data_IF_031000308921
#
_entry.id   IF_031000308921
#
_cell.length_a   1.000
_cell.length_b   1.000
_cell.length_c   1.000
_cell.angle_alpha   90.00
_cell.angle_beta   90.00
_cell.angle_gamma   90.00
#
_symmetry.space_group_name_H-M   'P 1'
#
loop_
_entity.id
_entity.type
_entity.pdbx_description
1 polymer ?
#
# COMPACT_ATOMS: atom_id res chain seq x y z
N UNK A 1 -13.50 -16.30 2.73
CA UNK A 1 -13.53 -15.59 3.78
C UNK A 1 -12.91 -14.54 4.11
N UNK A 2 -13.84 -13.48 4.76
CA UNK A 2 -13.49 -12.07 4.47
C UNK A 2 -12.35 -12.16 5.59
N UNK A 3 -11.35 -10.69 5.28
CA UNK A 3 -10.51 -10.28 6.47
C UNK A 3 -11.47 -9.73 7.56
N UNK A 4 -11.32 -10.33 8.46
CA UNK A 4 -11.98 -9.67 9.54
C UNK A 4 -11.21 -8.42 10.40
N UNK A 5 -11.57 -7.20 10.48
CA UNK A 5 -11.07 -6.39 11.59
C UNK A 5 -10.06 -5.53 11.15
N UNK A 6 -9.66 -5.09 9.74
CA UNK A 6 -8.30 -4.31 9.00
C UNK A 6 -9.34 -3.73 8.36
N UNK A 7 -9.58 -2.64 7.87
CA UNK A 7 -9.69 -1.70 6.57
C UNK A 7 -8.89 -1.26 5.97
N UNK A 8 -9.35 -1.35 4.52
CA UNK A 8 -7.98 -1.18 3.63
C UNK A 8 -8.90 0.19 2.98
N UNK A 9 -7.58 0.91 2.63
CA UNK A 9 -7.59 1.87 0.81
C UNK A 9 -6.92 1.21 -0.06
N UNK A 10 -6.96 2.26 -0.91
CA UNK A 10 -6.04 1.59 -2.44
C UNK A 10 -5.49 2.77 -2.72
N UNK A 11 -4.17 2.97 -2.76
CA UNK A 11 -3.12 3.96 -3.82
C UNK A 11 -3.30 3.87 -4.73
N UNK A 12 -3.72 3.67 -6.19
CA UNK A 12 -3.68 3.93 -7.66
C UNK A 12 -2.38 4.47 -7.53
N UNK A 13 -1.00 3.77 -8.30
CA UNK A 13 0.20 4.54 -8.59
C UNK A 13 -0.34 5.97 -9.87
N UNK A 14 0.56 6.65 -9.90
CA UNK A 14 0.59 7.81 -10.90
C UNK A 14 0.64 6.76 -12.47
N UNK A 15 1.83 5.86 -12.40
CA UNK A 15 2.54 4.85 -13.41
C UNK A 15 1.75 3.82 -13.25
N UNK A 16 0.41 3.54 -13.30
CA UNK A 16 -0.16 2.25 -12.57
C UNK A 16 0.06 0.81 -14.10
N UNK A 17 0.61 -0.27 -13.43
CA UNK A 17 1.07 -1.37 -14.13
C UNK A 17 -0.41 -1.84 -15.36
N UNK A 18 -1.42 -1.22 -14.51
CA UNK A 18 -2.66 -2.12 -14.88
C UNK A 18 -3.37 -1.41 -15.91
N UNK A 19 -3.57 -2.01 -17.56
CA UNK A 19 -3.64 -1.37 -18.40
C UNK A 19 -5.55 -1.63 -18.70
N UNK A 20 -5.85 -2.37 -18.43
CA UNK A 20 -7.21 -3.33 -18.74
C UNK A 20 -8.19 -2.72 -17.87
N UNK A 21 -7.50 -2.97 -16.74
CA UNK A 21 -8.62 -2.80 -15.76
C UNK A 21 -8.37 -1.71 -15.11
N UNK A 22 -8.95 -1.01 -13.89
CA UNK A 22 -8.91 0.00 -13.19
C UNK A 22 -8.40 -0.78 -11.58
N UNK A 23 -7.38 -0.03 -11.30
CA UNK A 23 -6.38 -0.85 -10.32
C UNK A 23 -7.85 -0.37 -9.11
N UNK A 24 -8.81 0.06 -8.48
CA UNK A 24 -9.53 0.04 -7.67
C UNK A 24 -10.02 -1.11 -7.55
N UNK A 25 -10.51 -1.62 -9.26
CA UNK A 25 -11.42 -2.96 -9.29
C UNK A 25 -11.09 -4.12 -8.88
N UNK A 26 -9.52 -4.09 -9.58
CA UNK A 26 -8.36 -5.34 -8.91
C UNK A 26 -8.14 -5.45 -7.34
N UNK A 27 -7.71 -4.32 -7.13
CA UNK A 27 -8.10 -4.28 -5.28
C UNK A 27 -8.88 -4.72 -4.72
N UNK A 28 -10.36 -4.07 -5.20
CA UNK A 28 -10.95 -4.75 -4.34
C UNK A 28 -11.63 -6.53 -4.67
N UNK A 29 -11.30 -7.12 -6.37
CA UNK A 29 -11.57 -8.22 -6.60
C UNK A 29 -10.17 -9.66 -5.47
N UNK A 30 -9.40 -8.79 -5.58
CA UNK A 30 -8.06 -9.39 -5.01
C UNK A 30 -8.20 -9.58 -3.69
N UNK A 31 -8.48 -8.36 -2.72
CA UNK A 31 -8.84 -8.58 -1.39
C UNK A 31 -10.11 -9.29 -0.91
N UNK A 32 -11.15 -9.09 -1.41
CA UNK A 32 -12.33 -9.86 -1.44
C UNK A 32 -13.09 -9.12 -0.37
N UNK A 33 -12.89 -7.68 -0.03
CA UNK A 33 -13.49 -7.04 1.56
C UNK A 33 -13.40 -5.44 0.37
N UNK A 34 -14.30 -4.65 0.81
CA UNK A 34 -14.09 -3.13 0.57
C UNK A 34 -12.81 -2.33 0.73
N UNK A 35 -12.59 -1.98 -0.56
CA UNK A 35 -11.43 -1.49 -0.62
C UNK A 35 -11.42 0.32 -1.42
N UNK A 36 -11.50 1.47 -0.69
CA UNK A 36 -11.92 2.66 -0.52
C UNK A 36 -10.68 3.05 -1.66
N UNK A 37 -10.61 3.95 -2.60
CA UNK A 37 -9.58 4.44 -3.69
C UNK A 37 -9.00 5.89 -2.34
N UNK A 38 -7.57 5.86 -2.06
CA UNK A 38 -6.93 6.95 -1.94
C UNK A 38 -6.56 7.64 -2.81
N UNK A 39 -6.74 8.65 -3.41
CA UNK A 39 -6.29 9.43 -4.30
C UNK A 39 -5.20 10.26 -4.33
N UNK A 40 -4.44 11.22 -5.36
CA UNK A 40 -3.83 11.92 -5.15
C UNK A 40 -2.42 11.11 -5.03
N UNK A 41 -1.57 11.91 -5.75
CA UNK A 41 0.14 11.59 -5.82
C UNK A 41 0.54 11.18 -4.29
N UNK A 42 1.42 10.84 -3.90
CA UNK A 42 2.13 10.32 -2.84
C UNK A 42 3.27 11.00 -2.43
N UNK A 43 3.36 12.29 -3.49
CA UNK A 43 4.27 13.66 -3.40
C UNK A 43 5.85 12.95 -2.90
N UNK A 44 6.26 11.58 -2.78
CA UNK A 44 7.94 11.93 -3.04
C UNK A 44 8.30 10.11 -3.95
N UNK A 45 7.26 9.84 -4.30
CA UNK A 45 8.22 8.71 -5.88
C UNK A 45 8.37 9.56 -6.40
N UNK A 46 9.65 8.90 -6.95
CA UNK A 46 10.51 9.04 -8.72
C UNK A 46 11.25 10.02 -8.63
N UNK A 47 11.87 9.99 -6.93
CA UNK A 47 12.62 11.14 -6.45
C UNK A 47 12.46 12.21 -6.75
N UNK A 48 10.81 12.44 -6.73
CA UNK A 48 10.53 13.94 -6.64
C UNK A 48 10.74 14.90 -5.13
N UNK A 49 10.82 14.27 -3.94
CA UNK A 49 11.15 14.65 -2.87
C UNK A 49 12.17 15.05 -2.67
N UNK A 50 13.63 14.52 -3.61
CA UNK A 50 15.04 14.79 -3.35
C UNK A 50 14.99 15.88 -4.07
N UNK A 51 14.65 15.92 -5.48
CA UNK A 51 14.59 17.06 -6.96
C UNK A 51 13.92 18.11 -6.69
N UNK A 52 13.19 18.19 -6.22
CA UNK A 52 11.79 19.25 -5.57
C UNK A 52 11.46 19.52 -4.41
N UNK A 53 11.90 19.26 -3.50
CA UNK A 53 11.21 19.48 -2.26
C UNK A 53 10.09 20.83 -1.49
N UNK A 54 10.49 22.15 -2.40
CA UNK A 54 9.80 23.16 -2.39
C UNK A 54 8.20 22.77 -3.15
N UNK A 55 7.97 21.96 -3.98
CA UNK A 55 6.69 20.97 -4.63
C UNK A 55 6.45 19.94 -3.81
N UNK A 56 7.29 19.06 -3.32
CA UNK A 56 6.54 17.76 -2.70
C UNK A 56 6.19 17.64 -1.86
N UNK A 57 6.78 18.88 -1.17
CA UNK A 57 5.74 19.14 0.47
C UNK A 57 4.76 19.96 0.46
N UNK A 58 4.45 20.48 -0.77
CA UNK A 58 2.99 20.92 -0.88
C UNK A 58 2.06 19.59 -1.31
N UNK A 59 2.33 18.79 -2.47
CA UNK A 59 1.82 17.60 -2.71
C UNK A 59 2.09 16.41 -1.36
N UNK A 60 2.59 16.57 -0.83
CA UNK A 60 2.30 15.77 0.49
C UNK A 60 1.25 15.93 1.15
N UNK A 61 1.05 17.69 1.82
CA UNK A 61 -0.19 18.03 2.63
C UNK A 61 -1.05 17.41 1.76
N UNK A 62 -1.43 17.59 0.40
CA UNK A 62 -2.22 17.67 -0.23
C UNK A 62 -2.98 15.98 0.17
N UNK A 63 -2.13 15.24 -0.14
CA UNK A 63 -2.04 13.61 0.34
C UNK A 63 -2.39 13.69 1.23
N UNK A 64 -1.60 14.45 3.10
CA UNK A 64 -2.08 13.75 4.04
C UNK A 64 -3.58 13.64 4.65
N UNK A 65 -4.17 15.07 3.44
CA UNK A 65 -5.66 15.36 3.97
C UNK A 65 -6.41 14.28 3.26
N UNK A 66 -5.97 13.64 2.08
CA UNK A 66 -6.67 12.65 1.69
C UNK A 66 -6.95 11.56 2.36
N UNK A 67 -5.31 10.94 2.79
CA UNK A 67 -5.62 10.03 3.95
C UNK A 67 -6.50 9.97 5.45
N UNK A 68 -6.16 11.27 5.48
CA UNK A 68 -6.78 11.06 7.20
C UNK A 68 -8.22 10.89 6.61
N UNK A 69 -9.43 11.82 5.81
CA UNK A 69 -10.14 11.60 5.42
C UNK A 69 -10.99 10.78 4.77
N UNK A 70 -9.83 9.55 4.09
CA UNK A 70 -10.25 8.39 4.01
C UNK A 70 -10.03 7.50 5.07
N UNK A 71 -9.32 7.64 6.07
CA UNK A 71 -9.00 6.87 7.58
C UNK A 71 -10.35 7.21 8.13
N UNK A 72 -10.83 8.84 8.00
CA UNK A 72 -11.73 8.80 9.09
C UNK A 72 -13.47 8.46 8.39
N UNK A 73 -13.33 8.14 7.08
CA UNK A 73 -14.86 7.37 6.12
C UNK A 73 -14.47 6.24 6.40
N UNK A 74 -13.47 5.32 6.85
CA UNK A 74 -13.40 3.78 7.19
C UNK A 74 -13.29 3.41 8.72
N UNK A 75 -12.73 4.49 9.37
CA UNK A 75 -13.34 4.19 10.63
C UNK A 75 -14.93 4.11 11.67
N UNK A 76 -15.69 4.93 10.69
CA UNK A 76 -16.69 4.74 10.75
C UNK A 76 -17.68 5.71 12.44
N UNK A 77 -16.25 6.01 13.17
CA UNK A 77 -16.65 6.87 14.04
C UNK A 77 -15.78 5.92 15.28
N UNK A 78 -15.03 4.66 15.31
CA UNK A 78 -14.05 3.78 15.98
C UNK A 78 -12.62 4.42 15.84
N UNK A 79 -11.98 5.05 15.97
CA UNK A 79 -11.12 5.29 16.34
C UNK A 79 -9.73 4.14 16.31
N UNK A 80 -10.34 3.17 17.15
CA UNK A 80 -9.17 2.21 17.26
C UNK A 80 -9.55 1.12 16.07
N UNK A 81 -10.81 0.86 14.87
CA UNK A 81 -10.11 0.34 13.77
C UNK A 81 -9.37 0.57 13.05
N UNK A 82 -8.34 -0.12 12.93
CA UNK A 82 -7.13 -0.41 11.94
C UNK A 82 -7.57 -0.44 10.49
N UNK A 83 -6.92 1.03 9.70
CA UNK A 83 -6.44 1.41 8.43
C UNK A 83 -5.67 1.34 7.80
N UNK A 84 -5.39 0.72 6.60
CA UNK A 84 -3.61 0.33 6.23
C UNK A 84 -4.45 1.02 4.42
N UNK A 85 -3.69 1.25 3.93
CA UNK A 85 -3.48 2.35 2.64
C UNK A 85 -2.37 0.77 2.08
N UNK A 86 -3.07 0.31 0.70
CA UNK A 86 -2.14 -1.13 -0.23
C UNK A 86 -1.88 0.21 -1.38
N UNK A 87 -1.01 -0.49 -2.23
CA UNK A 87 -0.32 0.06 -3.22
C UNK A 87 0.64 -1.27 -3.70
N UNK A 88 0.30 -0.85 -5.51
CA UNK A 88 0.88 -1.81 -5.83
C UNK A 88 2.35 -1.14 -6.63
N UNK A 89 3.35 -0.24 -6.09
CA UNK A 89 4.51 0.56 -6.34
C UNK A 89 4.97 0.48 -5.25
N UNK A 90 6.19 -0.23 -5.33
CA UNK A 90 7.14 0.18 -4.44
C UNK A 90 7.90 1.47 -3.96
N UNK A 91 8.07 2.61 -4.90
CA UNK A 91 8.21 3.48 -4.65
C UNK A 91 6.99 4.37 -4.36
N UNK A 92 6.04 4.22 -4.43
CA UNK A 92 4.74 4.32 -3.73
C UNK A 92 4.97 4.03 -2.31
N UNK A 93 4.83 2.87 -1.77
CA UNK A 93 5.20 2.32 -0.70
C UNK A 93 5.99 3.06 0.15
N UNK A 94 7.05 3.10 -0.72
CA UNK A 94 8.18 3.82 0.01
C UNK A 94 7.92 5.24 0.66
N UNK A 95 7.17 6.03 0.05
CA UNK A 95 6.77 7.29 0.26
C UNK A 95 5.53 7.06 0.77
N UNK A 96 4.55 6.45 0.69
CA UNK A 96 3.35 6.34 1.89
C UNK A 96 3.38 5.69 2.97
N UNK A 97 4.95 4.52 3.28
CA UNK A 97 4.97 4.55 4.59
C UNK A 97 5.65 5.93 5.51
N UNK A 98 5.33 6.78 4.73
CA UNK A 98 6.38 8.22 5.50
C UNK A 98 4.89 9.37 5.86
N UNK A 99 4.08 8.63 6.31
CA UNK A 99 2.71 8.93 6.70
C UNK A 99 2.32 8.10 7.72
N UNK A 100 3.37 7.32 8.43
CA UNK A 100 2.56 6.91 9.55
C UNK A 100 2.77 7.33 10.86
N UNK A 101 3.60 8.33 10.26
CA UNK A 101 3.55 9.01 12.05
C UNK A 101 2.00 10.58 12.07
N UNK A 102 2.13 10.73 11.05
CA UNK A 102 1.35 12.28 10.59
C UNK A 102 0.03 12.08 9.76
N UNK A 103 -0.28 11.10 8.68
CA UNK A 103 -1.07 10.59 7.89
C UNK A 103 -2.44 9.62 8.83
N UNK A 104 -3.02 10.65 10.31
CA UNK A 104 -3.73 9.58 10.83
C UNK A 104 -3.31 8.46 11.41
N UNK A 105 -2.46 7.99 11.54
CA UNK A 105 -1.78 6.10 11.67
C UNK A 105 -2.34 5.51 11.32
N UNK A 106 -2.06 5.75 9.29
CA UNK A 106 -2.07 4.51 8.74
C UNK A 106 -0.84 4.11 8.31
N UNK A 107 -1.07 2.52 8.18
CA UNK A 107 0.57 1.87 7.70
C UNK A 107 -0.14 1.75 6.52
N UNK A 108 0.87 1.57 5.47
CA UNK A 108 1.22 1.65 4.18
C UNK A 108 1.94 0.14 3.67
N UNK A 109 1.17 -0.82 2.99
CA UNK A 109 1.86 -1.85 2.40
C UNK A 109 1.69 -1.53 1.14
N UNK A 110 2.43 -3.14 0.24
CA UNK A 110 1.80 -3.40 -1.13
C UNK A 110 1.11 -4.75 -0.87
N UNK A 111 0.17 -4.99 -2.02
CA UNK A 111 -1.13 -5.08 -2.09
C UNK A 111 -0.49 -6.99 -2.54
N UNK A 112 0.12 -7.32 -2.77
CA UNK A 112 0.84 -8.62 -3.14
C UNK A 112 1.01 -9.17 -1.89
N UNK A 113 2.02 -8.47 -0.80
CA UNK A 113 1.96 -8.66 0.26
C UNK A 113 1.04 -8.98 1.60
N UNK A 114 0.15 -7.89 1.19
CA UNK A 114 -1.20 -8.20 2.25
C UNK A 114 -1.68 -9.62 1.74
N UNK A 115 -1.61 -9.62 0.72
CA UNK A 115 -2.57 -11.19 -0.20
C UNK A 115 -1.49 -12.14 0.54
N UNK A 116 -0.61 -12.25 0.41
CA UNK A 116 0.17 -13.60 0.85
C UNK A 116 0.23 -13.84 2.09
N UNK A 117 0.28 -12.70 3.02
CA UNK A 117 0.01 -12.87 4.61
C UNK A 117 -1.37 -13.68 4.56
N UNK A 118 -2.66 -13.10 4.09
CA UNK A 118 -3.77 -13.78 4.13
C UNK A 118 -4.44 -15.19 3.56
N UNK A 119 -3.10 -15.32 2.53
CA UNK A 119 -3.62 -16.47 1.50
C UNK A 119 -2.78 -17.65 2.67
N UNK A 120 -1.89 -17.12 2.73
CA UNK A 120 -0.27 -18.06 3.03
C UNK A 120 0.18 -18.22 4.90
N UNK A 121 -0.50 -17.42 5.52
CA UNK A 121 -0.18 -16.96 7.13
C UNK A 121 0.94 -15.80 6.79
N UNK A 122 1.15 -15.66 8.37
CA UNK A 122 2.00 -14.98 8.74
C UNK A 122 3.66 -15.69 8.61
N UNK A 123 3.93 -16.12 8.21
CA UNK A 123 5.13 -16.42 8.15
C UNK A 123 5.19 -17.23 6.42
N UNK A 124 4.77 -16.35 5.76
CA UNK A 124 4.63 -16.76 4.42
C UNK A 124 5.54 -16.61 3.78
N UNK A 125 6.56 -15.62 4.37
CA UNK A 125 7.67 -15.06 3.69
C UNK A 125 9.23 -15.88 3.62
N UNK A 126 9.70 -16.19 5.46
CA UNK A 126 10.63 -17.34 5.51
C UNK A 126 9.97 -18.82 4.58
N UNK A 127 8.90 -19.26 4.67
CA UNK A 127 8.66 -20.40 4.23
C UNK A 127 8.55 -20.51 2.58
N UNK A 128 8.47 -19.13 2.32
CA UNK A 128 8.42 -19.13 0.36
C UNK A 128 10.34 -19.02 0.26
N UNK A 129 10.85 -18.54 1.30
CA UNK A 129 12.63 -18.02 0.77
C UNK A 129 12.96 -19.90 1.40
N UNK A 130 12.71 -20.38 2.04
CA UNK A 130 13.07 -21.78 2.20
C UNK A 130 12.95 -23.06 1.47
N UNK A 131 11.52 -22.68 0.92
CA UNK A 131 11.20 -23.89 -0.88
C UNK A 131 11.90 -23.63 -1.51
N UNK A 132 12.02 -21.53 -1.68
CA UNK A 132 12.88 -21.36 -3.10
C UNK A 132 14.08 -21.52 -3.26
N UNK A 133 14.91 -21.95 -1.92
CA UNK A 133 15.96 -22.36 -2.18
C UNK A 133 16.22 -23.86 -2.31
N UNK A 134 15.32 -24.63 -1.54
CA UNK A 134 15.34 -25.35 -1.90
C UNK A 134 15.33 -26.57 -3.63
N UNK A 135 16.22 -26.30 -4.45
CA UNK A 135 16.57 -26.49 -5.25
C UNK A 135 17.83 -25.99 -6.16
N UNK A 136 18.66 -24.71 -5.37
CA UNK A 136 19.80 -24.16 -5.49
C UNK A 136 19.06 -23.03 -6.60
N UNK A 137 19.90 -21.73 -5.82
CA UNK A 137 19.60 -20.35 -6.38
C UNK A 137 20.72 -20.34 -7.37
N UNK A 138 20.43 -20.36 -8.33
CA UNK A 138 21.68 -20.33 -9.17
C UNK A 138 22.09 -18.76 -9.21
N UNK A 139 23.64 -18.72 -8.18
CA UNK A 139 23.99 -17.41 -7.72
C UNK A 139 24.74 -16.98 -9.61
N UNK A 140 24.29 -15.74 -9.84
CA UNK A 140 25.16 -15.20 -10.90
C UNK A 140 25.76 -14.05 -10.08
N UNK A 141 27.26 -14.89 -9.77
CA UNK A 141 28.34 -14.19 -9.31
C UNK A 141 29.09 -12.75 -10.15
N UNK A 142 28.93 -11.57 -10.22
CA UNK A 142 29.48 -10.63 -11.03
C UNK A 142 31.29 -10.13 -10.64
#
# INVERSE_FOLDING_TARGET
>A
EGITGQKYMYHEPCHTPMKIHSGIKVANELMGTRVDLNDRCCGESGTLAVARPDISTQVRFRKQEEMEQGAAALREGDPATPVKVLTSCPSCLQGLSRYANDGGGIEADYIVVEIARHLLGENWLPEYVARANTGGIERVLL
#
